data_IF_100448912835
#
_entry.id   IF_100448912835
#
_cell.length_a   1.000
_cell.length_b   1.000
_cell.length_c   1.000
_cell.angle_alpha   90.00
_cell.angle_beta   90.00
_cell.angle_gamma   90.00
#
_symmetry.space_group_name_H-M   'P 1'
#
loop_
_entity.id
_entity.type
_entity.pdbx_description
1 polymer ?
#
# COMPACT_ATOMS: atom_id res chain seq x y z
N UNK A 1 -52.87 -19.13 18.87
CA UNK A 1 -52.67 -19.27 20.21
C UNK A 1 -51.34 -20.63 20.03
N UNK A 2 -49.96 -20.28 19.69
CA UNK A 2 -49.36 -21.27 19.33
C UNK A 2 -47.79 -20.45 20.18
N UNK A 3 -47.52 -20.96 21.22
CA UNK A 3 -46.59 -20.67 22.35
C UNK A 3 -45.62 -21.29 21.73
N UNK A 4 -44.25 -20.75 21.55
CA UNK A 4 -42.91 -20.83 20.83
C UNK A 4 -41.65 -20.35 22.09
N UNK A 5 -41.13 -21.08 22.56
CA UNK A 5 -40.28 -21.01 24.13
C UNK A 5 -38.96 -20.13 23.55
N UNK A 6 -38.82 -19.26 23.52
CA UNK A 6 -37.30 -18.58 23.24
C UNK A 6 -36.41 -19.07 24.20
N UNK A 7 -35.49 -19.72 23.20
CA UNK A 7 -34.55 -20.14 24.10
C UNK A 7 -33.67 -19.03 23.07
N UNK A 8 -33.18 -17.86 23.56
CA UNK A 8 -32.03 -17.02 23.59
C UNK A 8 -30.56 -17.42 23.59
N UNK A 9 -30.01 -17.73 22.09
CA UNK A 9 -28.59 -17.87 22.35
C UNK A 9 -27.98 -16.69 22.33
N UNK A 10 -26.74 -16.70 22.95
CA UNK A 10 -26.23 -14.99 23.54
C UNK A 10 -25.38 -14.72 22.38
N UNK A 11 -26.19 -13.70 21.54
CA UNK A 11 -24.88 -12.78 20.25
C UNK A 11 -23.86 -12.84 21.44
N UNK A 12 -22.64 -12.87 21.47
CA UNK A 12 -21.43 -12.32 22.00
C UNK A 12 -21.12 -11.16 21.01
N UNK A 13 -21.36 -10.18 20.81
CA UNK A 13 -20.94 -10.04 19.90
C UNK A 13 -19.50 -9.26 20.27
N UNK A 14 -18.32 -9.85 19.37
CA UNK A 14 -17.13 -9.76 19.08
C UNK A 14 -16.98 -7.85 19.34
N UNK A 15 -16.44 -7.61 20.04
CA UNK A 15 -15.77 -5.94 19.91
C UNK A 15 -15.04 -6.28 18.88
N UNK A 16 -14.83 -5.46 17.60
CA UNK A 16 -14.06 -5.39 17.14
C UNK A 16 -12.99 -4.15 17.24
N UNK A 17 -11.85 -4.89 17.62
CA UNK A 17 -10.54 -4.01 17.84
C UNK A 17 -10.59 -2.97 16.81
N UNK A 18 -10.83 -2.09 17.14
CA UNK A 18 -10.63 -1.29 15.42
C UNK A 18 -9.05 -0.73 16.21
N UNK A 19 -7.76 -1.60 15.87
CA UNK A 19 -6.74 -1.20 15.77
C UNK A 19 -6.40 0.00 15.21
N UNK A 20 -7.12 1.02 15.51
CA UNK A 20 -6.49 2.85 14.71
C UNK A 20 -5.10 2.65 14.26
N UNK A 21 -5.15 2.52 12.74
CA UNK A 21 -3.62 2.60 12.53
C UNK A 21 -3.20 4.02 12.44
N UNK A 22 -2.19 4.19 13.24
CA UNK A 22 -1.99 5.97 13.61
C UNK A 22 -0.82 5.63 12.58
N UNK A 23 -0.65 6.45 11.33
CA UNK A 23 0.15 6.93 10.65
C UNK A 23 1.17 7.57 11.04
N UNK A 24 2.81 7.47 10.83
CA UNK A 24 4.04 7.91 10.68
C UNK A 24 4.69 8.30 9.54
N UNK A 25 4.71 9.44 9.43
CA UNK A 25 4.98 9.42 7.77
C UNK A 25 6.71 10.16 8.00
N UNK A 26 7.21 9.51 7.25
CA UNK A 26 8.51 10.36 7.35
C UNK A 26 8.59 11.14 5.67
N UNK A 27 9.21 12.13 5.45
CA UNK A 27 8.75 13.23 4.87
C UNK A 27 9.65 12.41 3.51
N UNK A 28 8.77 12.49 2.38
CA UNK A 28 9.43 11.61 0.87
C UNK A 28 10.63 12.72 0.59
N UNK A 29 11.22 11.71 0.06
CA UNK A 29 12.47 12.19 -0.88
C UNK A 29 12.91 11.72 -2.23
N UNK A 30 12.14 12.36 -3.35
CA UNK A 30 12.06 12.11 -4.58
C UNK A 30 11.45 10.56 -4.90
N UNK A 31 10.03 9.88 -3.99
CA UNK A 31 9.31 9.30 -3.92
C UNK A 31 8.79 8.72 -5.17
N UNK A 32 8.90 9.05 -6.16
CA UNK A 32 8.53 8.49 -7.70
C UNK A 32 9.53 9.12 -8.81
N UNK A 33 9.60 8.12 -9.68
CA UNK A 33 10.36 7.38 -10.26
C UNK A 33 9.74 7.20 -11.88
N UNK A 34 9.89 7.15 -13.26
CA UNK A 34 9.96 7.08 -14.37
C UNK A 34 10.95 6.10 -15.01
N UNK A 35 10.57 4.71 -15.83
CA UNK A 35 11.42 3.62 -15.96
C UNK A 35 12.37 4.58 -17.23
N UNK A 36 13.51 4.17 -17.46
CA UNK A 36 14.22 4.68 -18.67
C UNK A 36 13.75 4.58 -20.26
N UNK A 37 12.68 3.33 -20.07
CA UNK A 37 11.77 3.48 -21.75
C UNK A 37 10.69 4.36 -21.57
N UNK A 38 10.39 4.83 -20.49
CA UNK A 38 9.17 5.82 -20.22
C UNK A 38 8.01 4.84 -20.16
N UNK A 39 7.70 3.62 -19.79
CA UNK A 39 6.63 2.52 -19.98
C UNK A 39 5.85 2.44 -18.62
N UNK A 40 6.99 2.89 -17.85
CA UNK A 40 6.30 2.22 -16.05
C UNK A 40 6.98 3.38 -15.22
N UNK A 41 5.48 3.25 -14.08
CA UNK A 41 6.23 4.47 -13.40
C UNK A 41 5.77 4.04 -12.06
N UNK A 42 7.20 4.10 -11.04
CA UNK A 42 7.05 3.84 -9.86
C UNK A 42 7.05 4.44 -8.69
N UNK A 43 6.13 4.68 -7.78
CA UNK A 43 5.74 5.40 -6.86
C UNK A 43 6.22 4.92 -4.83
N UNK A 44 6.54 5.43 -4.35
CA UNK A 44 6.53 4.95 -2.93
C UNK A 44 5.11 5.27 -2.40
N UNK A 45 4.29 4.29 -1.78
CA UNK A 45 3.23 4.30 -0.63
C UNK A 45 3.96 3.70 0.71
N UNK A 46 4.36 5.11 1.24
CA UNK A 46 4.60 5.21 2.37
C UNK A 46 3.61 4.89 3.16
N UNK A 47 2.01 4.89 3.49
CA UNK A 47 1.70 4.40 4.25
C UNK A 47 1.25 2.93 3.95
N UNK A 48 1.31 2.67 3.17
CA UNK A 48 1.08 0.89 2.95
C UNK A 48 2.79 0.15 2.65
N UNK A 49 3.73 0.69 3.01
CA UNK A 49 5.03 0.37 3.25
C UNK A 49 5.37 -0.63 1.71
N UNK A 50 4.72 -0.10 0.34
CA UNK A 50 4.52 -0.76 -0.67
C UNK A 50 5.53 0.04 -1.77
N UNK A 51 5.95 0.10 -3.17
CA UNK A 51 6.10 0.50 -4.34
C UNK A 51 5.27 -0.25 -5.06
N UNK A 52 4.50 1.01 -5.84
CA UNK A 52 3.40 0.48 -6.62
C UNK A 52 4.17 0.73 -7.90
N UNK A 53 3.32 0.03 -8.74
CA UNK A 53 3.72 0.19 -10.35
C UNK A 53 2.23 0.46 -11.08
N UNK A 54 2.81 1.30 -12.21
CA UNK A 54 1.66 1.99 -12.92
C UNK A 54 2.52 1.83 -14.20
N UNK A 55 1.63 1.28 -15.53
CA UNK A 55 1.76 1.42 -16.68
C UNK A 55 1.43 2.75 -17.11
N UNK A 56 2.15 3.47 -18.08
CA UNK A 56 1.98 4.97 -18.24
C UNK A 56 2.22 5.06 -19.73
N UNK A 57 2.24 3.85 -20.49
CA UNK A 57 2.47 4.35 -22.38
C UNK A 57 1.09 4.53 -22.92
N UNK A 58 0.13 4.75 -22.32
CA UNK A 58 -1.31 5.22 -22.62
C UNK A 58 -1.52 7.02 -23.05
N UNK A 59 -0.34 7.40 -21.28
CA UNK A 59 -0.41 8.63 -21.15
C UNK A 59 -1.39 9.19 -19.80
N UNK A 60 -2.00 7.92 -19.97
CA UNK A 60 -2.91 7.25 -18.15
C UNK A 60 -2.31 6.89 -17.60
N UNK A 61 -1.73 6.75 -15.86
CA UNK A 61 -1.45 5.79 -15.53
C UNK A 61 -2.22 4.57 -15.20
N UNK A 62 -2.17 3.24 -15.50
CA UNK A 62 -2.69 2.60 -15.46
C UNK A 62 -2.02 1.43 -13.96
N UNK A 63 -2.55 0.92 -13.02
CA UNK A 63 -1.56 0.10 -11.78
C UNK A 63 -1.73 -1.35 -12.42
N UNK A 64 -0.83 -1.99 -12.46
CA UNK A 64 0.25 -3.10 -12.69
C UNK A 64 0.53 -3.92 -11.55
N UNK A 65 0.30 -3.33 -10.49
CA UNK A 65 0.82 -3.87 -9.05
C UNK A 65 1.72 -3.57 -8.29
N UNK A 66 1.95 -4.30 -6.79
CA UNK A 66 2.74 -3.54 -5.75
C UNK A 66 3.52 -4.17 -4.98
N UNK A 67 5.21 -4.01 -4.43
CA UNK A 67 5.80 -5.07 -4.30
C UNK A 67 6.21 -4.14 -3.03
N UNK A 68 5.92 -5.25 -1.73
CA UNK A 68 6.64 -4.58 -0.49
C UNK A 68 7.52 -4.30 -0.27
N UNK A 69 8.33 -3.47 0.48
CA UNK A 69 9.57 -2.56 0.75
C UNK A 69 10.00 -2.71 1.63
N UNK A 70 9.50 -2.54 2.66
CA UNK A 70 9.71 -2.62 4.25
C UNK A 70 9.19 -1.11 4.37
N UNK A 71 9.40 -0.54 5.75
CA UNK A 71 9.18 0.47 6.71
C UNK A 71 9.64 1.71 5.80
N UNK A 72 8.69 2.79 5.71
CA UNK A 72 8.91 3.92 5.83
C UNK A 72 9.38 4.32 3.90
N UNK A 73 9.29 3.47 2.98
CA UNK A 73 9.88 3.97 1.84
C UNK A 73 9.79 5.34 1.41
N UNK A 74 11.01 6.04 0.98
CA UNK A 74 10.79 7.54 0.63
C UNK A 74 11.65 7.67 -0.34
N UNK A 75 12.84 7.27 -0.84
CA UNK A 75 12.77 7.02 -2.43
C UNK A 75 12.71 6.15 -2.91
N UNK A 76 12.56 6.19 -4.55
CA UNK A 76 12.74 5.25 -5.64
C UNK A 76 13.57 5.59 -6.62
N UNK A 77 14.77 4.52 -7.74
CA UNK A 77 15.59 5.21 -8.85
C UNK A 77 15.51 4.32 -9.64
N UNK A 78 15.32 4.09 -11.25
CA UNK A 78 15.57 3.25 -11.70
C UNK A 78 17.49 2.80 -12.16
N UNK A 79 17.50 1.45 -11.84
CA UNK A 79 18.67 1.65 -12.19
C UNK A 79 18.75 0.90 -13.26
N UNK A 80 17.96 0.41 -14.21
CA UNK A 80 17.56 -0.12 -15.53
C UNK A 80 16.02 -0.51 -15.94
N UNK A 81 15.54 -1.09 -16.95
CA UNK A 81 14.18 -0.66 -17.01
C UNK A 81 13.55 -1.68 -16.30
N UNK A 82 14.24 -2.93 -15.50
CA UNK A 82 13.63 -3.88 -15.05
C UNK A 82 14.83 -4.21 -13.55
N UNK A 83 15.22 -3.23 -13.05
CA UNK A 83 15.77 -2.72 -11.96
C UNK A 83 15.18 -1.39 -11.70
N UNK A 84 15.28 -1.75 -9.71
CA UNK A 84 14.89 -0.55 -9.15
C UNK A 84 15.05 -0.50 -7.53
N UNK A 85 15.91 0.57 -7.26
CA UNK A 85 16.16 0.80 -6.07
C UNK A 85 15.27 1.68 -5.00
N UNK A 86 14.97 1.22 -4.49
CA UNK A 86 14.12 1.93 -2.58
C UNK A 86 14.71 1.94 -1.58
N UNK A 87 14.73 2.86 -1.36
CA UNK A 87 15.68 3.67 -0.09
C UNK A 87 14.17 3.45 0.87
N UNK A 88 14.48 3.00 1.86
CA UNK A 88 13.65 2.71 3.56
C UNK A 88 14.31 4.01 4.41
N UNK A 89 13.76 4.71 5.05
CA UNK A 89 13.65 5.75 6.06
C UNK A 89 13.58 4.99 7.54
N UNK A 90 14.21 3.87 8.73
CA UNK A 90 14.22 4.00 9.89
C UNK A 90 15.07 4.49 10.83
N UNK A 91 14.50 5.08 11.88
CA UNK A 91 14.88 5.78 13.03
C UNK A 91 14.98 4.97 14.08
#
# INVERSE_FOLDING_TARGET
MFVAIGAGLPITASAASTNAFINFETAPVHPVALSPDGSRLAVCNLPDARLEWFDVSSGTPVSIGAVPVGLDPVSVRFHTANEVWVVNQIS
#
